data_IF_520944562334
#
_entry.id   IF_520944562334
#
_cell.length_a   1.000
_cell.length_b   1.000
_cell.length_c   1.000
_cell.angle_alpha   90.00
_cell.angle_beta   90.00
_cell.angle_gamma   90.00
#
_symmetry.space_group_name_H-M   'P 1'
#
loop_
_entity.id
_entity.type
_entity.pdbx_description
1 polymer ?
#
# COMPACT_ATOMS: atom_id res chain seq x y z
N UNK A 1 -1.46 18.03 -19.19
CA UNK A 1 -0.96 18.91 -20.70
C UNK A 1 0.63 19.73 -21.03
N UNK A 2 1.22 18.54 -21.87
CA UNK A 2 2.22 18.59 -21.86
C UNK A 2 2.48 19.42 -23.51
N UNK A 3 2.58 20.76 -23.31
CA UNK A 3 2.81 21.57 -24.29
C UNK A 3 4.53 21.88 -24.07
N UNK A 4 5.22 20.60 -24.63
CA UNK A 4 6.40 20.97 -24.94
C UNK A 4 6.30 21.19 -26.56
N UNK A 5 7.23 22.20 -26.47
CA UNK A 5 7.55 23.43 -28.13
C UNK A 5 7.14 21.92 -29.64
N UNK A 6 6.79 22.04 -30.23
CA UNK A 6 7.09 20.73 -31.30
C UNK A 6 8.30 21.18 -31.95
N UNK A 7 9.10 20.56 -31.30
CA UNK A 7 10.55 21.26 -32.04
C UNK A 7 10.97 19.67 -33.65
N UNK A 8 11.42 20.51 -34.66
CA UNK A 8 11.44 19.99 -35.96
C UNK A 8 12.16 18.83 -35.47
N UNK A 9 12.05 17.49 -35.95
CA UNK A 9 12.93 16.16 -36.12
C UNK A 9 13.91 16.66 -37.05
N UNK A 10 15.38 16.23 -36.60
CA UNK A 10 15.97 16.11 -37.99
C UNK A 10 15.76 14.85 -39.30
N UNK A 11 15.85 15.42 -40.09
CA UNK A 11 15.48 15.13 -41.49
C UNK A 11 15.42 13.84 -41.47
N UNK A 12 16.09 13.22 -41.07
CA UNK A 12 16.76 11.43 -41.15
C UNK A 12 15.93 10.69 -40.09
N UNK A 13 15.91 11.36 -39.06
CA UNK A 13 15.06 10.71 -37.90
C UNK A 13 13.46 10.69 -38.61
N UNK A 14 12.87 12.05 -39.15
CA UNK A 14 11.58 12.56 -39.92
C UNK A 14 11.39 11.14 -40.73
N UNK A 15 12.04 11.09 -42.03
CA UNK A 15 12.43 10.22 -43.14
C UNK A 15 12.33 8.70 -42.63
N UNK A 16 12.57 8.54 -41.71
CA UNK A 16 12.96 7.10 -40.96
C UNK A 16 11.58 6.58 -40.63
N UNK A 17 10.59 8.03 -39.31
CA UNK A 17 9.63 7.46 -39.06
C UNK A 17 8.51 7.36 -40.12
N UNK A 18 8.59 7.97 -41.02
CA UNK A 18 7.59 8.10 -42.42
C UNK A 18 7.69 6.74 -42.75
N UNK A 19 8.76 6.55 -43.10
CA UNK A 19 8.99 5.27 -44.20
C UNK A 19 8.46 4.30 -43.41
N UNK A 20 8.69 4.29 -41.77
CA UNK A 20 8.58 2.94 -40.84
C UNK A 20 6.57 2.76 -41.03
N UNK A 21 6.33 4.03 -40.44
CA UNK A 21 5.03 3.88 -40.35
C UNK A 21 4.17 3.58 -41.99
N UNK A 22 4.79 3.80 -42.90
CA UNK A 22 4.31 3.82 -44.53
C UNK A 22 5.04 1.87 -44.47
N UNK A 23 5.14 1.52 -44.04
CA UNK A 23 6.11 0.31 -44.04
C UNK A 23 4.53 -0.58 -43.08
N UNK A 24 4.48 0.10 -42.18
CA UNK A 24 3.00 -0.71 -40.81
C UNK A 24 1.73 -0.61 -42.06
N UNK A 25 1.69 0.18 -42.68
CA UNK A 25 0.37 0.25 -43.22
C UNK A 25 0.08 -0.85 -44.09
N UNK A 26 0.81 -1.32 -44.74
CA UNK A 26 1.14 -2.31 -45.69
C UNK A 26 0.93 -3.52 -44.88
N UNK A 27 1.75 -3.85 -43.60
CA UNK A 27 1.90 -4.82 -43.12
C UNK A 27 1.26 -4.30 -41.69
N UNK A 28 0.18 -4.69 -41.12
CA UNK A 28 -0.17 -4.65 -39.76
C UNK A 28 0.04 -5.43 -38.65
N UNK A 29 1.10 -4.98 -37.98
CA UNK A 29 1.11 -5.54 -36.48
C UNK A 29 0.25 -5.69 -35.89
N UNK A 30 -0.76 -6.46 -35.07
CA UNK A 30 -1.05 -6.66 -34.14
C UNK A 30 -0.21 -6.52 -32.83
N UNK A 31 -0.59 -5.68 -32.05
CA UNK A 31 -0.62 -6.10 -30.46
C UNK A 31 -1.46 -5.73 -29.81
N UNK A 32 -1.56 -6.85 -29.20
CA UNK A 32 -2.79 -7.60 -28.11
C UNK A 32 -2.49 -6.56 -26.69
N UNK A 33 -3.31 -6.11 -26.41
CA UNK A 33 -3.45 -5.66 -24.93
C UNK A 33 -2.76 -6.83 -23.87
N UNK A 34 -1.85 -6.70 -23.25
CA UNK A 34 -1.04 -7.22 -21.75
C UNK A 34 -2.08 -7.22 -21.01
N UNK A 35 -2.28 -8.53 -19.92
CA UNK A 35 -3.51 -8.16 -18.97
C UNK A 35 -2.97 -6.57 -18.31
N UNK A 36 -1.66 -6.23 -17.67
CA UNK A 36 -1.13 -5.18 -17.74
C UNK A 36 -1.86 -3.72 -18.01
N UNK A 37 -1.74 -3.88 -19.17
CA UNK A 37 -2.22 -2.93 -20.23
C UNK A 37 -4.10 -2.64 -20.10
N UNK A 38 -4.64 -3.92 -19.83
CA UNK A 38 -5.60 -4.33 -19.59
C UNK A 38 -6.51 -3.69 -18.54
N UNK A 39 -5.24 -3.51 -17.75
CA UNK A 39 -6.08 -3.58 -16.24
C UNK A 39 -5.74 -1.10 -16.28
N UNK A 40 -4.05 -0.80 -16.46
CA UNK A 40 -4.28 0.85 -17.06
C UNK A 40 -5.57 1.18 -17.85
N UNK A 41 -5.98 0.59 -18.62
CA UNK A 41 -7.15 0.97 -18.78
C UNK A 41 -9.01 0.85 -18.02
N UNK A 42 -8.50 0.02 -17.10
CA UNK A 42 -9.98 0.34 -16.28
C UNK A 42 -9.79 1.76 -15.36
N UNK A 43 -10.51 2.40 -15.57
CA UNK A 43 -11.17 3.92 -15.15
C UNK A 43 -11.45 3.55 -14.18
N UNK A 44 -11.18 3.82 -12.82
CA UNK A 44 -11.98 3.59 -11.37
C UNK A 44 -12.92 4.87 -11.28
N UNK A 45 -13.96 4.46 -10.65
CA UNK A 45 -14.96 5.38 -10.08
C UNK A 45 -14.81 5.89 -8.77
N UNK A 46 -15.22 6.79 -7.86
CA UNK A 46 -15.82 6.59 -6.92
C UNK A 46 -17.23 8.19 -6.94
N UNK A 47 -17.74 7.57 -5.66
CA UNK A 47 -18.93 8.54 -5.32
C UNK A 47 -18.60 9.73 -4.18
N UNK A 48 -18.70 11.13 -4.78
CA UNK A 48 -18.02 12.04 -3.89
C UNK A 48 -19.44 11.91 -3.28
N UNK A 49 -19.44 12.80 -2.12
CA UNK A 49 -20.55 13.36 -0.72
C UNK A 49 -21.47 14.23 -1.45
N UNK A 50 -21.46 14.38 -3.17
CA UNK A 50 -22.88 15.47 -3.54
C UNK A 50 -23.12 13.84 -4.69
N UNK A 51 -22.94 12.54 -4.59
CA UNK A 51 -23.58 11.50 -4.96
C UNK A 51 -23.00 11.40 -6.49
N UNK A 52 -22.06 12.29 -6.86
CA UNK A 52 -21.37 12.78 -7.96
C UNK A 52 -20.06 11.43 -8.55
N UNK A 53 -20.43 11.04 -9.54
CA UNK A 53 -19.55 9.85 -9.76
C UNK A 53 -17.96 10.57 -10.23
N UNK A 54 -16.46 10.45 -9.89
CA UNK A 54 -15.71 11.15 -10.47
C UNK A 54 -14.63 9.71 -10.80
N UNK A 55 -14.21 9.68 -12.04
CA UNK A 55 -12.58 9.12 -12.15
C UNK A 55 -11.72 9.52 -11.41
N UNK A 56 -10.87 8.53 -10.66
CA UNK A 56 -9.75 7.94 -9.96
C UNK A 56 -8.90 7.18 -10.92
N UNK A 57 -7.57 7.81 -10.61
CA UNK A 57 -6.34 6.34 -10.65
C UNK A 57 -5.92 6.03 -9.33
N UNK A 58 -5.73 4.97 -8.96
CA UNK A 58 -4.82 4.50 -7.50
C UNK A 58 -3.42 4.37 -7.99
N UNK A 59 -1.76 4.36 -7.42
CA UNK A 59 -0.57 4.47 -7.95
C UNK A 59 -0.58 2.74 -7.68
N UNK A 60 -0.21 1.82 -8.62
CA UNK A 60 -0.28 0.22 -8.28
C UNK A 60 1.31 0.32 -7.41
N UNK A 61 1.77 -0.75 -6.82
CA UNK A 61 3.55 -1.27 -6.38
C UNK A 61 4.01 -1.50 -7.97
N UNK A 62 3.44 -1.96 -8.45
CA UNK A 62 4.18 -2.09 -9.85
C UNK A 62 5.16 -0.89 -10.92
N UNK A 63 4.59 0.16 -10.23
CA UNK A 63 5.27 1.22 -11.57
C UNK A 63 6.44 2.32 -10.95
N UNK A 64 7.34 1.46 -10.29
CA UNK A 64 8.75 2.18 -9.75
C UNK A 64 9.60 1.50 -10.51
N UNK A 65 10.87 1.97 -11.31
CA UNK A 65 11.85 1.42 -11.70
C UNK A 65 12.37 0.67 -10.57
N UNK A 66 13.01 -0.64 -10.33
CA UNK A 66 13.89 -1.01 -9.30
C UNK A 66 15.44 -1.46 -9.98
N UNK A 67 16.12 -1.23 -9.12
CA UNK A 67 17.66 -1.38 -9.13
C UNK A 67 18.27 -2.89 -8.67
N UNK A 68 19.15 -3.60 -9.57
CA UNK A 68 18.82 -5.26 -9.34
C UNK A 68 19.76 -5.56 -8.18
N UNK A 69 20.63 -4.98 -7.01
CA UNK A 69 21.77 -5.57 -6.57
C UNK A 69 21.29 -5.88 -4.85
N UNK A 70 20.95 -3.97 -4.43
CA UNK A 70 20.73 -4.37 -2.91
C UNK A 70 19.13 -4.94 -2.42
N UNK A 71 18.25 -4.84 -3.21
CA UNK A 71 16.93 -5.27 -3.27
C UNK A 71 16.58 -7.20 -2.77
N UNK A 72 17.66 -8.14 -2.89
CA UNK A 72 17.29 -9.14 -2.32
C UNK A 72 17.64 -9.57 -0.76
N UNK A 73 18.30 -8.70 -0.08
CA UNK A 73 18.12 -8.58 1.32
C UNK A 73 16.58 -7.77 2.15
N UNK A 74 16.94 -7.07 1.28
CA UNK A 74 15.80 -5.36 1.25
C UNK A 74 14.29 -6.18 1.38
N UNK A 75 14.09 -7.43 0.19
CA UNK A 75 12.81 -7.47 0.22
C UNK A 75 12.64 -8.93 1.27
N UNK A 76 13.61 -9.64 1.29
CA UNK A 76 13.44 -10.61 2.35
C UNK A 76 13.39 -9.80 3.88
N UNK A 77 13.84 -8.86 4.14
CA UNK A 77 13.47 -8.20 5.69
C UNK A 77 11.86 -7.83 5.76
N UNK A 78 11.41 -7.00 4.86
CA UNK A 78 10.02 -6.99 5.08
C UNK A 78 9.46 -8.36 4.62
N UNK A 79 9.66 -8.91 3.96
CA UNK A 79 8.43 -10.15 4.09
C UNK A 79 8.81 -10.65 6.00
N UNK A 80 9.73 -10.75 6.30
CA UNK A 80 10.08 -11.30 7.77
C UNK A 80 9.51 -9.98 9.01
N UNK A 81 9.33 -8.85 8.23
CA UNK A 81 8.35 -8.17 9.08
C UNK A 81 7.20 -8.07 8.09
N UNK A 82 6.76 -8.48 7.74
CA UNK A 82 5.07 -9.05 7.20
C UNK A 82 4.77 -10.20 8.44
N UNK A 83 5.67 -10.78 8.04
CA UNK A 83 5.51 -12.22 9.08
C UNK A 83 5.65 -12.71 10.46
N UNK A 84 6.21 -11.07 10.81
CA UNK A 84 5.96 -11.00 12.88
C UNK A 84 5.02 -10.63 13.01
N UNK A 85 4.19 -9.30 12.05
CA UNK A 85 3.06 -8.63 12.29
C UNK A 85 1.72 -9.27 12.09
N UNK A 86 1.75 -10.68 11.04
CA UNK A 86 1.10 -11.31 11.11
C UNK A 86 0.85 -12.90 12.70
N UNK A 87 2.18 -13.10 12.84
CA UNK A 87 2.28 -13.72 13.93
C UNK A 87 1.58 -13.12 15.40
N UNK A 88 2.49 -11.75 15.49
CA UNK A 88 1.47 -11.47 16.66
C UNK A 88 -0.17 -10.65 16.40
N UNK A 89 -0.38 -10.66 15.39
CA UNK A 89 -2.10 -10.52 14.93
C UNK A 89 -2.73 -11.92 15.53
N UNK A 90 -1.69 -13.00 15.16
CA UNK A 90 -2.61 -14.11 15.35
C UNK A 90 -2.49 -14.47 16.89
N UNK A 91 -1.49 -14.33 17.39
CA UNK A 91 -1.45 -14.80 18.55
C UNK A 91 -2.13 -13.79 19.99
N UNK A 92 -2.79 -12.44 18.82
CA UNK A 92 -4.03 -12.11 19.64
C UNK A 92 -4.82 -12.42 19.17
N UNK A 93 -5.64 -13.47 18.49
CA UNK A 93 -6.66 -13.84 18.25
C UNK A 93 -7.23 -13.33 17.65
N UNK A 94 -6.75 -12.42 16.22
CA UNK A 94 -7.08 -11.59 15.15
C UNK A 94 -7.31 -12.58 14.28
N UNK A 95 -8.04 -12.36 13.38
CA UNK A 95 -7.56 -12.63 11.91
C UNK A 95 -6.96 -12.20 10.67
N UNK A 96 -6.10 -12.32 10.34
CA UNK A 96 -4.70 -12.22 9.13
C UNK A 96 -5.60 -11.71 7.94
N UNK A 97 -5.63 -10.81 7.27
CA UNK A 97 -5.21 -10.70 5.95
C UNK A 97 -4.13 -10.42 5.23
N UNK A 98 -3.06 -11.07 4.03
CA UNK A 98 -2.49 -10.91 3.46
C UNK A 98 -2.98 -10.58 2.24
N UNK A 99 -2.22 -9.86 1.02
CA UNK A 99 -1.88 -9.23 -0.13
C UNK A 99 -1.63 -10.58 -1.10
N UNK A 100 -2.17 -10.65 -2.05
CA UNK A 100 -1.96 -11.93 -3.38
C UNK A 100 -0.87 -11.96 -3.53
N UNK A 101 0.05 -11.06 -3.85
CA UNK A 101 1.61 -10.69 -4.39
C UNK A 101 2.79 -11.12 -3.28
N UNK A 102 2.33 -10.61 -2.09
CA UNK A 102 3.69 -11.44 -0.79
C UNK A 102 2.93 -12.31 -0.07
N UNK A 103 1.47 -12.88 -0.10
CA UNK A 103 0.91 -13.67 0.67
C UNK A 103 2.20 -15.08 0.97
N UNK A 104 2.59 -15.37 -0.55
CA UNK A 104 3.06 -16.95 -0.50
C UNK A 104 4.62 -16.47 -0.28
N UNK A 105 5.09 -15.65 0.18
CA UNK A 105 6.71 -15.31 0.55
C UNK A 105 6.29 -15.05 2.29
N UNK A 106 5.07 -14.47 2.51
CA UNK A 106 5.13 -14.21 3.62
C UNK A 106 4.85 -15.86 4.43
N UNK A 107 4.22 -16.56 3.82
CA UNK A 107 3.73 -17.90 4.23
C UNK A 107 4.75 -19.18 4.11
N UNK A 108 6.09 -18.86 3.63
CA UNK A 108 7.17 -19.17 3.58
C UNK A 108 7.96 -19.36 5.16
N UNK A 109 7.75 -17.96 5.37
CA UNK A 109 8.25 -17.22 7.16
C UNK A 109 7.22 -17.72 8.40
N UNK A 110 6.47 -16.97 7.88
CA UNK A 110 5.34 -17.34 8.93
C UNK A 110 3.94 -18.58 8.52
N UNK A 111 3.73 -19.70 9.72
CA UNK A 111 2.54 -20.52 9.08
C UNK A 111 1.95 -20.36 10.15
N UNK A 112 0.27 -20.01 9.36
CA UNK A 112 -0.73 -20.13 10.35
C UNK A 112 -1.04 -21.24 11.12
N UNK A 113 -0.84 -21.40 12.45
CA UNK A 113 -1.30 -22.21 13.18
C UNK A 113 -3.04 -22.60 13.44
N UNK A 114 -3.92 -21.76 13.01
CA UNK A 114 -5.02 -21.84 13.29
C UNK A 114 -5.57 -21.34 11.60
N UNK A 115 -7.12 -21.49 11.66
CA UNK A 115 -7.82 -20.37 10.65
C UNK A 115 -7.56 -19.22 10.72
N UNK A 116 -6.12 -18.57 11.10
CA UNK A 116 -5.76 -16.92 11.05
C UNK A 116 -6.22 -16.09 10.10
N UNK A 117 -5.50 -17.05 8.53
CA UNK A 117 -5.47 -16.40 7.61
C UNK A 117 -6.57 -16.57 6.53
N UNK A 118 -7.23 -15.04 6.33
CA UNK A 118 -8.03 -14.64 5.56
C UNK A 118 -7.96 -15.50 4.07
N UNK A 119 -8.92 -15.95 3.07
CA UNK A 119 -8.42 -15.86 2.25
C UNK A 119 -9.46 -14.64 1.00
N UNK A 120 -10.87 -14.83 1.40
CA UNK A 120 -11.59 -13.31 1.01
C UNK A 120 -11.67 -12.20 2.14
N UNK A 121 -11.57 -10.85 2.38
CA UNK A 121 -11.87 -9.86 3.00
C UNK A 121 -13.03 -9.60 3.65
N UNK A 122 -13.76 -9.61 4.58
CA UNK A 122 -15.23 -10.08 5.50
C UNK A 122 -15.55 -8.30 4.86
N UNK A 123 -15.49 -8.06 3.87
CA UNK A 123 -16.00 -6.35 3.59
C UNK A 123 -16.72 -6.63 2.58
N UNK A 124 -18.01 -5.50 2.52
CA UNK A 124 -19.01 -5.41 1.73
C UNK A 124 -19.12 -4.10 0.62
N UNK A 125 -17.79 -4.25 -0.11
CA UNK A 125 -17.76 -3.75 -0.88
C UNK A 125 -17.74 -3.60 -2.34
N UNK A 126 -17.91 -2.39 -3.32
CA UNK A 126 -17.55 -2.87 -4.61
C UNK A 126 -15.62 -3.13 -5.16
N UNK A 127 -15.56 -3.58 -6.48
CA UNK A 127 -14.41 -4.37 -6.51
C UNK A 127 -12.95 -3.55 -6.84
N UNK A 128 -13.28 -1.95 -6.81
CA UNK A 128 -12.90 -1.07 -7.21
C UNK A 128 -12.23 -0.44 -5.53
N UNK A 129 -13.13 -0.56 -4.84
CA UNK A 129 -12.13 0.04 -3.47
C UNK A 129 -11.42 -1.29 -3.14
N UNK A 130 -11.91 -2.29 -3.18
CA UNK A 130 -11.41 -3.44 -2.63
C UNK A 130 -9.77 -3.71 -3.01
N UNK A 131 -9.35 -3.18 -4.42
CA UNK A 131 -8.23 -3.58 -5.23
C UNK A 131 -7.30 -2.79 -4.13
N UNK A 132 -7.45 -1.28 -3.73
CA UNK A 132 -6.69 -0.58 -2.99
C UNK A 132 -6.23 -1.15 -1.62
N UNK A 133 -7.29 -1.48 -1.05
CA UNK A 133 -6.72 -2.57 0.92
C UNK A 133 -6.68 -3.26 0.13
N UNK A 134 -7.16 -4.42 -1.12
CA UNK A 134 -6.03 -5.63 -1.42
C UNK A 134 -4.30 -5.36 -1.70
N UNK A 135 -4.28 -4.40 -1.35
CA UNK A 135 -2.47 -4.27 -1.44
C UNK A 135 -1.90 -3.28 0.13
N UNK A 136 -2.46 -3.22 0.75
CA UNK A 136 -2.15 -3.39 2.06
C UNK A 136 -1.02 -4.50 2.30
N UNK A 137 0.32 -4.36 2.84
CA UNK A 137 1.04 -5.78 3.32
C UNK A 137 0.30 -6.73 4.53
N UNK A 138 0.02 -5.99 5.61
CA UNK A 138 -0.77 -6.77 6.49
C UNK A 138 -2.26 -5.92 7.10
N UNK A 139 -3.39 -6.96 7.72
CA UNK A 139 -4.41 -6.56 8.04
C UNK A 139 -4.67 -7.25 8.97
N UNK A 140 -5.40 -6.44 10.19
CA UNK A 140 -5.79 -7.02 11.37
C UNK A 140 -7.21 -7.10 11.41
N UNK A 141 -7.47 -8.26 11.78
CA UNK A 141 -9.32 -8.10 11.13
C UNK A 141 -10.01 -8.71 12.71
N UNK A 142 -11.30 -8.63 13.36
CA UNK A 142 -11.52 -8.79 14.43
C UNK A 142 -13.33 -8.47 13.72
N UNK A 143 -13.82 -9.81 13.97
CA UNK A 143 -15.04 -10.26 13.25
C UNK A 143 -15.02 -9.79 11.78
N UNK A 144 -15.63 -8.63 11.70
CA UNK A 144 -16.28 -8.13 10.01
C UNK A 144 -15.20 -6.69 9.74
N UNK A 145 -14.86 -6.29 11.19
CA UNK A 145 -14.03 -5.13 10.98
C UNK A 145 -12.29 -4.82 10.93
N UNK A 146 -11.56 -4.30 9.86
CA UNK A 146 -10.41 -3.88 10.30
C UNK A 146 -10.01 -3.09 11.37
N UNK A 147 -9.37 -3.61 12.23
CA UNK A 147 -8.63 -3.28 13.55
C UNK A 147 -7.68 -2.25 13.49
N UNK A 148 -6.62 -2.95 12.44
CA UNK A 148 -4.98 -2.41 12.28
C UNK A 148 -5.00 -2.43 10.72
N UNK A 149 -3.97 -1.58 10.66
CA UNK A 149 -3.44 -1.59 9.04
C UNK A 149 -1.62 -1.62 9.13
N UNK A 150 -1.08 -2.26 8.39
CA UNK A 150 0.40 -2.23 8.64
C UNK A 150 0.82 -2.17 6.85
N UNK A 151 2.05 -1.14 6.96
CA UNK A 151 2.40 -1.19 5.46
C UNK A 151 3.75 -1.20 6.09
N UNK A 152 4.06 -1.97 5.34
CA UNK A 152 5.75 -2.08 5.36
C UNK A 152 6.78 -1.84 4.50
N UNK A 153 7.25 -0.95 4.70
CA UNK A 153 8.43 0.71 3.76
C UNK A 153 9.41 0.41 3.95
N UNK A 154 10.14 -0.40 3.02
CA UNK A 154 11.69 -0.58 2.92
C UNK A 154 12.45 0.43 2.06
N UNK A 155 12.43 0.04 0.45
CA UNK A 155 12.50 0.73 -1.07
C UNK A 155 11.24 1.14 -1.32
N UNK A 156 10.16 0.77 -0.76
CA UNK A 156 8.74 1.45 -1.47
C UNK A 156 8.88 3.20 -1.32
N UNK A 157 8.81 4.00 -2.22
CA UNK A 157 8.07 5.12 -1.81
C UNK A 157 7.18 5.06 -0.45
N UNK A 158 7.59 5.96 0.41
CA UNK A 158 6.94 5.98 1.09
C UNK A 158 5.68 6.77 1.27
N UNK A 159 5.40 7.53 0.18
CA UNK A 159 4.13 8.37 -0.50
C UNK A 159 2.91 7.28 -0.69
N UNK A 160 3.60 6.34 -1.30
CA UNK A 160 2.64 5.17 -1.92
C UNK A 160 1.97 4.13 -1.21
N UNK A 161 2.55 4.21 -0.10
CA UNK A 161 1.87 3.73 1.24
C UNK A 161 1.22 4.94 1.96
N UNK A 162 1.54 5.27 2.09
CA UNK A 162 0.86 6.70 3.49
C UNK A 162 -0.70 6.74 2.12
N UNK A 163 -0.29 6.98 0.51
CA UNK A 163 -1.70 7.04 -0.23
C UNK A 163 -2.65 6.05 0.44
N UNK A 164 -2.18 4.83 0.82
CA UNK A 164 -2.84 3.69 0.72
C UNK A 164 -3.83 3.49 1.70
N UNK A 165 -3.26 4.05 3.23
CA UNK A 165 -3.47 4.53 4.15
C UNK A 165 -4.47 5.59 4.22
N UNK A 166 -4.48 6.89 3.27
CA UNK A 166 -5.45 7.81 3.64
C UNK A 166 -6.38 7.16 2.54
N UNK A 167 -6.57 6.58 1.35
CA UNK A 167 -7.46 5.61 0.81
C UNK A 167 -8.22 4.56 1.82
N UNK A 168 -7.82 3.81 2.30
CA UNK A 168 -8.42 3.52 3.35
C UNK A 168 -9.20 4.07 4.33
N UNK A 169 -8.90 5.60 5.14
CA UNK A 169 -9.58 6.07 5.65
C UNK A 169 -10.48 6.52 5.13
N UNK A 170 -10.29 7.18 4.22
CA UNK A 170 -11.20 7.72 2.95
C UNK A 170 -12.73 7.30 2.71
N UNK A 171 -12.25 5.91 2.40
CA UNK A 171 -13.36 4.69 2.29
C UNK A 171 -13.84 3.96 3.43
N UNK A 172 -13.04 4.38 4.70
CA UNK A 172 -13.78 3.70 5.93
C UNK A 172 -13.90 4.51 6.67
N UNK A 173 -15.17 6.07 6.17
CA UNK A 173 -15.10 7.32 7.76
C UNK A 173 -15.58 6.47 9.00
N UNK A 174 -16.45 5.32 8.66
CA UNK A 174 -17.19 5.21 9.72
C UNK A 174 -16.02 3.91 10.96
N UNK A 175 -15.75 3.52 10.01
CA UNK A 175 -14.51 2.19 11.02
C UNK A 175 -13.38 2.98 12.11
N UNK A 176 -13.34 2.67 13.01
CA UNK A 176 -11.68 3.39 13.90
C UNK A 176 -10.96 2.41 13.59
N UNK A 177 -10.09 2.53 12.39
CA UNK A 177 -8.93 1.88 12.12
C UNK A 177 -7.63 2.39 12.36
N UNK A 178 -6.75 1.68 12.71
CA UNK A 178 -5.30 2.47 13.10
C UNK A 178 -4.33 1.84 12.32
N UNK A 179 -3.43 3.31 11.55
CA UNK A 179 -2.64 2.81 10.35
C UNK A 179 -1.56 2.75 10.79
N UNK A 180 -0.45 2.22 10.77
CA UNK A 180 0.82 2.06 11.00
C UNK A 180 1.66 2.17 9.49
N UNK A 181 3.11 2.74 9.51
CA UNK A 181 4.04 2.56 8.77
C UNK A 181 5.01 1.90 9.30
N UNK A 182 5.25 1.36 8.82
CA UNK A 182 5.96 0.21 9.50
C UNK A 182 7.57 0.33 8.57
N UNK A 183 8.84 0.50 9.37
CA UNK A 183 9.76 1.01 8.55
C UNK A 183 11.04 0.93 9.24
N UNK A 184 11.99 1.29 9.01
CA UNK A 184 13.79 1.45 9.64
C UNK A 184 13.70 2.45 9.98
N UNK A 185 14.13 2.68 11.47
CA UNK A 185 14.39 4.03 11.92
C UNK A 185 14.77 5.40 11.54
N UNK A 186 15.60 4.71 10.66
CA UNK A 186 16.24 6.24 9.82
C UNK A 186 15.10 6.42 8.52
N UNK A 187 14.02 6.14 8.35
CA UNK A 187 13.07 6.60 7.46
C UNK A 187 11.85 7.19 8.28
N UNK A 188 11.60 7.35 9.58
CA UNK A 188 10.70 7.64 10.66
C UNK A 188 10.87 9.33 10.08
N UNK A 189 11.14 10.16 10.14
CA UNK A 189 11.48 11.72 9.88
C UNK A 189 10.62 12.05 8.64
N UNK A 190 11.32 10.84 7.35
CA UNK A 190 10.63 10.86 6.00
C UNK A 190 8.98 10.37 6.28
N UNK A 191 8.73 9.76 6.96
CA UNK A 191 7.43 9.13 7.01
C UNK A 191 6.66 10.64 7.72
N UNK A 192 6.85 10.64 8.57
CA UNK A 192 6.30 12.22 9.54
C UNK A 192 6.38 13.13 8.42
N UNK A 193 7.09 13.70 7.92
CA UNK A 193 7.13 14.87 6.70
C UNK A 193 5.73 14.83 5.85
N UNK A 194 5.90 13.75 5.43
CA UNK A 194 4.94 12.48 4.57
C UNK A 194 3.57 12.95 4.89
N UNK A 195 3.34 12.31 6.38
CA UNK A 195 2.11 12.21 6.83
C UNK A 195 1.70 13.66 7.11
N UNK A 196 2.57 14.02 7.44
CA UNK A 196 2.27 15.74 7.99
C UNK A 196 1.62 17.33 6.59
N UNK A 197 1.70 16.42 5.80
CA UNK A 197 1.36 17.01 4.43
C UNK A 197 -0.19 17.51 4.35
N UNK A 198 0.04 18.68 3.62
CA UNK A 198 -1.63 19.64 4.05
C UNK A 198 -2.97 18.73 3.52
N UNK A 199 -2.52 17.97 2.12
CA UNK A 199 -3.28 17.19 1.46
C UNK A 199 -4.06 16.10 2.24
N UNK A 200 -3.29 15.93 3.30
CA UNK A 200 -3.96 14.68 4.13
C UNK A 200 -4.79 15.29 5.39
N UNK A 201 -4.92 16.75 5.69
CA UNK A 201 -5.59 17.21 6.73
C UNK A 201 -6.92 17.10 6.98
N UNK A 202 -7.48 16.98 5.43
CA UNK A 202 -9.21 16.89 5.33
C UNK A 202 -9.46 15.73 4.81
N UNK A 203 -9.18 14.47 5.51
CA UNK A 203 -10.02 13.18 5.44
C UNK A 203 -11.38 13.45 6.42
N UNK A 204 -12.11 12.53 5.59
CA UNK A 204 -13.50 12.38 6.35
C UNK A 204 -13.76 12.12 8.24
N UNK A 205 -12.68 11.71 8.51
CA UNK A 205 -12.47 11.63 10.14
C UNK A 205 -11.41 12.23 11.16
N UNK A 206 -10.88 13.66 10.16
CA UNK A 206 -9.82 14.49 10.75
C UNK A 206 -8.13 13.98 9.94
N UNK A 207 -7.28 14.83 10.20
CA UNK A 207 -6.41 14.58 9.82
C UNK A 207 -5.66 13.11 9.99
N UNK A 208 -4.62 13.00 8.97
CA UNK A 208 -4.10 11.45 9.11
C UNK A 208 -3.26 11.04 9.89
N UNK A 209 -2.40 11.86 10.95
CA UNK A 209 -1.68 11.81 11.59
C UNK A 209 -2.09 11.35 12.65
N UNK A 210 -3.80 11.59 12.72
CA UNK A 210 -4.50 11.10 13.98
C UNK A 210 -4.91 9.60 14.33
N UNK A 211 -4.52 8.98 12.63
CA UNK A 211 -5.28 7.91 12.31
C UNK A 211 -4.22 6.87 11.97
N UNK A 212 -3.24 7.12 11.82
CA UNK A 212 -1.60 6.94 11.00
C UNK A 212 -0.56 7.10 11.61
N UNK A 213 0.65 6.09 12.08
CA UNK A 213 1.86 6.00 12.85
C UNK A 213 2.73 5.42 12.51
N UNK A 214 3.59 5.35 13.03
CA UNK A 214 4.93 5.07 12.72
C UNK A 214 5.55 4.15 13.91
N UNK A 215 5.77 2.75 13.05
CA UNK A 215 6.35 1.49 13.78
C UNK A 215 7.42 1.33 13.65
N UNK A 216 8.96 0.81 14.18
CA UNK A 216 10.23 0.53 14.14
C UNK A 216 9.94 -1.13 13.54
N UNK A 217 10.87 -1.21 12.75
CA UNK A 217 10.83 -2.63 12.63
C UNK A 217 11.54 -2.91 13.98
N UNK A 218 12.54 -2.48 15.02
CA UNK A 218 13.12 -2.65 16.10
C UNK A 218 11.95 -2.91 17.20
N UNK A 219 10.45 -1.99 16.86
CA UNK A 219 9.62 -2.39 17.98
C UNK A 219 8.68 -3.33 17.71
N UNK A 220 8.56 -3.43 16.09
CA UNK A 220 7.88 -4.73 15.79
C UNK A 220 8.47 -6.38 16.40
N UNK A 221 9.75 -5.99 15.94
CA UNK A 221 10.73 -7.26 16.89
C UNK A 221 10.78 -7.44 18.43
N UNK A 222 10.55 -6.32 18.95
CA UNK A 222 10.67 -6.50 20.32
C UNK A 222 9.04 -6.82 20.72
N UNK A 223 7.58 -6.53 20.34
CA UNK A 223 6.71 -6.94 20.40
C UNK A 223 6.87 -8.21 20.07
N UNK A 224 7.11 -9.00 19.24
CA UNK A 224 6.91 -10.07 18.78
C UNK A 224 7.74 -11.05 19.84
N UNK A 225 8.37 -10.66 20.89
CA UNK A 225 9.05 -11.41 21.62
C UNK A 225 8.40 -11.38 23.32
N UNK A 226 7.06 -10.47 23.39
CA UNK A 226 6.06 -10.40 24.25
C UNK A 226 6.05 -11.79 24.38
N UNK A 227 5.54 -12.20 26.08
CA UNK A 227 5.29 -13.53 26.09
C UNK A 227 3.86 -13.87 26.23
N UNK A 228 2.91 -12.77 26.58
CA UNK A 228 1.33 -12.75 27.16
C UNK A 228 0.74 -11.95 25.80
N UNK A 229 1.45 -11.69 24.81
CA UNK A 229 0.63 -11.18 23.87
C UNK A 229 -1.00 -12.14 23.65
N UNK A 230 -1.29 -13.12 23.88
CA UNK A 230 -2.85 -13.78 24.05
C UNK A 230 -3.36 -13.23 24.95
N UNK A 231 -2.97 -12.61 25.74
CA UNK A 231 -3.74 -12.32 26.90
C UNK A 231 -3.92 -10.48 26.84
N UNK A 232 -3.52 -10.15 25.95
CA UNK A 232 -3.07 -8.73 25.48
C UNK A 232 -4.47 -8.06 24.75
N UNK A 233 -4.88 -6.84 24.15
CA UNK A 233 -5.60 -6.80 22.99
C UNK A 233 -4.55 -5.54 22.25
N UNK A 234 -5.90 -5.45 21.05
CA UNK A 234 -4.68 -4.60 20.05
C UNK A 234 -3.86 -3.38 20.32
N UNK A 235 -4.69 -2.46 21.59
CA UNK A 235 -4.02 -1.18 21.95
C UNK A 235 -3.23 -1.41 22.34
N UNK A 236 -2.09 -2.83 23.01
CA UNK A 236 -0.62 -3.16 23.13
C UNK A 236 0.55 -2.13 21.98
N UNK A 237 -0.54 -2.61 21.10
CA UNK A 237 0.69 -1.79 19.84
C UNK A 237 0.71 0.15 19.97
N UNK A 238 -0.22 0.76 20.99
CA UNK A 238 -0.25 2.44 21.15
C UNK A 238 1.05 2.20 22.12
N UNK A 239 2.06 1.55 22.89
CA UNK A 239 2.81 1.44 23.38
C UNK A 239 4.25 1.54 22.24
N UNK A 240 4.17 0.87 21.38
CA UNK A 240 4.79 0.72 20.72
C UNK A 240 5.20 1.91 19.24
N UNK A 241 4.59 2.38 18.88
CA UNK A 241 4.19 3.28 17.82
C UNK A 241 4.05 4.91 18.17
N UNK A 242 4.78 5.70 17.09
CA UNK A 242 4.98 6.83 17.53
C UNK A 242 3.71 7.64 16.16
N UNK A 243 3.61 8.68 16.79
CA UNK A 243 2.78 10.06 16.18
C UNK A 243 3.38 10.99 15.47
N UNK A 244 2.93 11.43 14.56
CA UNK A 244 4.07 12.98 13.79
C UNK A 244 3.21 14.17 14.41
N UNK A 245 4.32 14.74 14.89
CA UNK A 245 4.29 15.95 15.54
C UNK A 245 3.41 16.02 16.97
N UNK A 246 3.83 14.71 17.57
CA UNK A 246 4.50 14.03 18.87
C UNK A 246 5.84 14.90 19.13
N UNK A 247 6.30 16.22 19.20
CA UNK A 247 7.18 16.50 19.53
C UNK A 247 7.67 16.17 21.08
N UNK A 248 8.93 15.63 21.72
CA UNK A 248 9.01 15.90 23.02
C UNK A 248 9.06 17.11 23.50
N UNK A 249 8.08 17.39 24.26
CA UNK A 249 8.46 18.22 25.35
C UNK A 249 9.82 18.10 26.62
#
# INVERSE_FOLDING_TARGET
MVRGNLRRFEEEDGNWIESYLKRQLSTPRRFPLSESDSRKLVTLTVKTQESKEVEVSVPTKEEQEFSPASDKEEVRESIRVQAMLSRIGERMNLKIWLPKSDRQRVLSVWKPENDSLLTILPLNYDDTTLGTIENIDVLWIKGRSIVRAFEVEHTTSIYSGILRMADLMALQPNLAINAHIVAPADRREKVFQEILRPVFTLLPKGPLRESCTFISYEEVKNLSLEKRLEYMNDKVLDEYQERAGDLDD
#
